data_IF_313244973380
#
_entry.id   IF_313244973380
#
_cell.length_a   1.000
_cell.length_b   1.000
_cell.length_c   1.000
_cell.angle_alpha   90.00
_cell.angle_beta   90.00
_cell.angle_gamma   90.00
#
_symmetry.space_group_name_H-M   'P 1'
#
loop_
_entity.id
_entity.type
_entity.pdbx_description
1 polymer ?
#
# COMPACT_ATOMS: atom_id res chain seq x y z
N UNK A 1 -46.44 -3.29 28.81
CA UNK A 1 -45.87 -2.70 28.26
C UNK A 1 -44.72 -2.84 28.07
N UNK A 2 -43.83 -3.12 29.05
CA UNK A 2 -42.32 -2.57 29.77
C UNK A 2 -41.29 -4.06 29.26
N UNK A 3 -41.83 -5.38 28.97
CA UNK A 3 -41.09 -6.57 28.27
C UNK A 3 -40.66 -6.46 26.93
N UNK A 4 -41.21 -6.04 26.31
CA UNK A 4 -40.84 -5.57 24.75
C UNK A 4 -39.57 -4.30 24.37
N UNK A 5 -40.03 -3.63 25.22
CA UNK A 5 -39.07 -2.64 25.16
C UNK A 5 -37.47 -3.11 26.08
N UNK A 6 -37.75 -3.91 26.82
CA UNK A 6 -36.58 -4.60 27.93
C UNK A 6 -36.02 -5.77 26.40
N UNK A 7 -36.72 -6.33 25.44
CA UNK A 7 -36.24 -7.53 24.70
C UNK A 7 -35.71 -6.85 23.65
N UNK A 8 -36.25 -5.52 23.41
CA UNK A 8 -35.38 -4.14 22.11
C UNK A 8 -34.32 -3.91 22.89
N UNK A 9 -34.08 -3.38 23.73
CA UNK A 9 -33.09 -2.86 24.41
C UNK A 9 -31.99 -4.33 24.25
N UNK A 10 -32.59 -5.26 24.49
CA UNK A 10 -31.10 -6.61 24.32
C UNK A 10 -30.97 -6.73 23.27
N UNK A 11 -31.99 -7.04 22.52
CA UNK A 11 -31.87 -6.78 20.52
C UNK A 11 -30.26 -6.31 20.53
N UNK A 12 -30.89 -4.57 21.17
CA UNK A 12 -29.55 -3.31 20.40
C UNK A 12 -28.25 -3.75 21.06
N UNK A 13 -28.12 -4.27 22.40
CA UNK A 13 -26.80 -4.11 23.11
C UNK A 13 -26.35 -6.05 22.65
N UNK A 14 -26.91 -6.89 21.90
CA UNK A 14 -26.39 -8.15 20.79
C UNK A 14 -25.95 -7.70 19.42
N UNK A 15 -27.05 -7.00 19.13
CA UNK A 15 -26.22 -6.42 17.78
C UNK A 15 -25.13 -5.57 17.60
N UNK A 16 -24.81 -4.86 18.86
CA UNK A 16 -23.78 -4.15 19.17
C UNK A 16 -22.03 -5.03 19.49
N UNK A 17 -22.85 -6.37 19.99
CA UNK A 17 -21.75 -7.23 20.08
C UNK A 17 -21.07 -7.78 18.88
N UNK A 18 -21.94 -8.25 17.65
CA UNK A 18 -22.32 -8.77 16.77
C UNK A 18 -21.10 -8.68 15.92
N UNK A 19 -19.97 -8.24 16.02
CA UNK A 19 -18.38 -7.63 15.26
C UNK A 19 -19.07 -6.99 14.56
N UNK A 20 -17.96 -5.37 15.32
CA UNK A 20 -17.82 -4.27 14.58
C UNK A 20 -17.15 -4.48 13.45
N UNK A 21 -17.86 -4.62 12.11
CA UNK A 21 -17.19 -4.49 10.54
C UNK A 21 -16.48 -2.99 10.90
N UNK A 22 -15.42 -2.85 11.84
CA UNK A 22 -14.16 -1.78 11.78
C UNK A 22 -14.17 -1.68 10.29
N UNK A 23 -15.11 -0.35 9.99
CA UNK A 23 -15.06 0.08 8.62
C UNK A 23 -13.85 0.25 8.00
N UNK A 24 -13.16 0.17 7.19
CA UNK A 24 -12.01 -0.14 6.29
C UNK A 24 -11.63 0.73 6.06
N UNK A 25 -11.00 1.71 6.40
CA UNK A 25 -10.86 3.32 6.40
C UNK A 25 -9.68 3.66 5.45
N UNK A 26 -9.39 4.65 4.69
CA UNK A 26 -8.31 4.87 3.63
C UNK A 26 -6.63 4.76 4.79
N UNK A 27 -6.87 4.80 5.18
CA UNK A 27 -5.72 4.69 6.50
C UNK A 27 -5.35 2.98 6.33
N UNK A 28 -6.57 2.39 6.75
CA UNK A 28 -6.32 0.56 6.70
C UNK A 28 -5.99 0.30 5.15
N UNK A 29 -5.84 0.67 4.12
CA UNK A 29 -5.66 0.29 2.78
C UNK A 29 -4.57 0.88 1.61
N UNK A 30 -4.40 2.35 2.47
CA UNK A 30 -3.33 3.07 1.67
C UNK A 30 -1.62 2.74 2.26
N UNK A 31 -1.03 2.46 1.49
CA UNK A 31 0.26 2.17 1.95
C UNK A 31 1.31 3.46 2.38
N UNK A 32 1.04 4.82 1.48
CA UNK A 32 1.76 6.53 2.14
C UNK A 32 0.83 6.84 2.11
N UNK A 33 0.04 6.82 2.73
CA UNK A 33 -0.92 7.83 3.56
C UNK A 33 -0.58 9.12 3.39
N UNK A 34 0.68 9.66 3.84
CA UNK A 34 1.36 10.87 4.13
C UNK A 34 2.12 11.64 2.52
N UNK A 35 1.89 10.63 1.83
CA UNK A 35 2.55 11.05 0.31
C UNK A 35 1.61 12.20 -0.80
N UNK A 36 1.88 13.32 -0.40
CA UNK A 36 0.89 14.07 -1.53
C UNK A 36 1.39 14.22 -3.01
N UNK A 37 0.26 13.29 -3.95
CA UNK A 37 0.90 13.75 -5.54
C UNK A 37 0.17 15.08 -5.82
N UNK A 38 1.24 15.52 -6.84
CA UNK A 38 0.23 16.70 -7.37
C UNK A 38 -0.33 16.60 -8.71
N UNK A 39 -1.31 17.40 -8.66
CA UNK A 39 -2.29 17.32 -9.59
C UNK A 39 -1.67 17.45 -11.14
N UNK A 40 -1.99 16.39 -11.80
CA UNK A 40 -1.31 16.17 -13.07
C UNK A 40 -0.56 15.73 -13.69
N UNK A 41 0.16 14.61 -12.29
CA UNK A 41 1.15 14.50 -12.39
C UNK A 41 1.21 12.72 -13.21
N UNK A 42 1.64 12.66 -14.50
CA UNK A 42 1.23 11.53 -15.59
C UNK A 42 2.45 10.76 -15.12
N UNK A 43 1.84 9.28 -14.53
CA UNK A 43 3.04 8.03 -14.21
C UNK A 43 3.25 7.73 -15.86
N UNK A 44 4.68 7.56 -16.16
CA UNK A 44 4.78 6.62 -17.54
C UNK A 44 4.78 5.18 -17.05
N UNK A 45 4.51 4.32 -18.43
CA UNK A 45 4.41 2.94 -18.27
C UNK A 45 5.58 2.62 -17.57
N UNK A 46 5.70 2.21 -16.31
CA UNK A 46 6.39 1.34 -15.94
C UNK A 46 7.19 -0.35 -16.44
N UNK A 47 8.09 -0.70 -16.45
CA UNK A 47 9.09 -1.98 -17.16
C UNK A 47 7.99 -2.74 -15.93
N UNK A 48 7.55 -3.94 -15.70
CA UNK A 48 7.21 -4.59 -14.77
C UNK A 48 7.94 -5.55 -14.47
N UNK A 49 8.04 -6.04 -12.86
CA UNK A 49 9.37 -6.79 -12.32
C UNK A 49 8.01 -7.94 -11.94
N UNK A 50 8.32 -9.40 -12.37
CA UNK A 50 7.53 -10.31 -11.90
C UNK A 50 8.15 -10.78 -10.58
N UNK A 51 9.45 -11.00 -9.90
CA UNK A 51 10.25 -11.96 -9.39
C UNK A 51 11.33 -12.26 -9.71
N UNK A 52 11.33 -12.23 -11.37
CA UNK A 52 12.69 -12.78 -11.71
C UNK A 52 13.52 -12.01 -12.28
N UNK A 53 14.96 -12.21 -12.35
CA UNK A 53 16.02 -11.17 -13.06
C UNK A 53 16.68 -10.63 -12.11
N UNK A 54 17.59 -9.30 -12.44
CA UNK A 54 18.49 -8.89 -11.44
C UNK A 54 17.26 -7.49 -10.93
N UNK A 55 17.17 -7.71 -9.70
CA UNK A 55 16.63 -7.16 -9.00
C UNK A 55 17.15 -5.55 -8.69
N UNK A 56 18.44 -5.33 -8.78
CA UNK A 56 19.07 -3.95 -8.43
C UNK A 56 19.03 -3.24 -10.03
N UNK A 57 19.09 -4.60 -11.33
CA UNK A 57 18.72 -3.74 -12.37
C UNK A 57 17.24 -3.06 -12.31
N UNK A 58 16.71 -3.94 -12.35
CA UNK A 58 15.20 -3.30 -12.59
C UNK A 58 14.91 -1.99 -11.29
N UNK A 59 15.83 -2.01 -10.23
CA UNK A 59 15.07 -0.60 -9.34
C UNK A 59 16.68 0.58 -10.17
N UNK A 60 17.30 0.62 -10.60
CA UNK A 60 18.14 1.45 -11.83
C UNK A 60 17.13 1.69 -12.64
N UNK A 61 16.58 0.93 -13.13
CA UNK A 61 15.46 1.04 -14.56
C UNK A 61 14.16 2.25 -14.16
N UNK A 62 13.93 1.26 -13.25
CA UNK A 62 12.55 2.24 -12.47
C UNK A 62 12.64 3.80 -11.79
N UNK A 63 13.99 3.78 -11.31
CA UNK A 63 14.90 5.34 -10.93
C UNK A 63 14.87 6.40 -11.98
N UNK A 64 15.47 6.04 -13.50
CA UNK A 64 15.22 6.43 -14.75
C UNK A 64 14.12 6.85 -15.14
N UNK A 65 13.17 6.06 -15.04
CA UNK A 65 12.02 6.06 -15.39
C UNK A 65 11.17 7.54 -14.34
N UNK A 66 11.63 7.74 -13.39
CA UNK A 66 10.98 8.42 -12.53
C UNK A 66 11.84 10.55 -12.66
N UNK A 67 13.17 9.91 -13.83
CA UNK A 67 13.86 10.98 -13.57
C UNK A 67 13.02 12.18 -14.35
N UNK A 68 12.29 11.52 -15.58
CA UNK A 68 11.86 13.05 -16.20
C UNK A 68 10.72 13.59 -15.35
N UNK A 69 10.06 13.03 -14.33
CA UNK A 69 8.60 13.61 -13.51
C UNK A 69 9.06 14.54 -12.30
N UNK A 70 9.91 15.20 -12.37
CA UNK A 70 10.57 16.16 -11.42
C UNK A 70 10.60 15.52 -9.88
N UNK A 71 11.47 14.23 -10.26
CA UNK A 71 12.56 13.47 -9.16
C UNK A 71 12.13 14.13 -7.52
N UNK A 72 10.98 13.78 -7.08
CA UNK A 72 10.66 13.58 -5.68
C UNK A 72 10.93 12.40 -4.99
N UNK A 73 12.14 12.42 -4.00
CA UNK A 73 12.48 10.86 -3.80
C UNK A 73 10.44 10.24 -2.81
N UNK A 74 9.96 10.79 -2.30
CA UNK A 74 8.43 10.52 -1.84
C UNK A 74 7.54 9.52 -2.79
N UNK A 75 8.01 9.95 -4.45
CA UNK A 75 6.96 9.17 -5.33
C UNK A 75 8.07 7.63 -5.81
N UNK A 76 9.21 7.70 -5.30
CA UNK A 76 9.52 6.18 -5.29
C UNK A 76 9.21 5.26 -4.71
N UNK A 77 8.69 5.80 -3.55
CA UNK A 77 8.32 4.80 -2.91
C UNK A 77 6.61 4.52 -3.41
N UNK A 78 5.70 5.74 -3.57
CA UNK A 78 4.32 5.64 -3.42
C UNK A 78 3.81 4.63 -5.52
N UNK A 79 5.01 4.86 -6.21
CA UNK A 79 5.04 4.19 -7.14
C UNK A 79 5.89 3.06 -7.12
N UNK A 80 6.13 2.54 -6.60
CA UNK A 80 7.03 1.36 -6.63
C UNK A 80 5.85 0.24 -7.29
N UNK A 81 5.20 -0.02 -6.22
CA UNK A 81 3.87 -0.96 -6.62
C UNK A 81 3.53 -1.47 -7.89
N UNK A 82 3.44 -0.02 -8.51
CA UNK A 82 2.75 0.11 -10.01
C UNK A 82 4.11 -0.48 -10.99
N UNK A 83 5.07 -0.74 -10.42
CA UNK A 83 6.46 -1.39 -11.32
C UNK A 83 6.61 -2.87 -10.87
N UNK A 84 5.58 -3.25 -10.15
CA UNK A 84 5.65 -4.85 -9.92
C UNK A 84 4.23 -5.47 -10.23
N UNK A 85 4.29 -7.17 -10.72
CA UNK A 85 3.68 -7.93 -11.12
C UNK A 85 3.50 -9.17 -10.59
N UNK A 86 2.54 -10.19 -10.44
CA UNK A 86 2.87 -11.33 -9.78
C UNK A 86 3.65 -11.76 -8.47
N UNK A 87 3.82 -12.69 -8.07
CA UNK A 87 4.63 -12.82 -7.31
C UNK A 87 5.66 -11.82 -6.15
N UNK A 88 6.27 -10.95 -6.98
CA UNK A 88 6.67 -9.45 -6.29
C UNK A 88 5.74 -8.39 -6.40
N UNK A 89 4.29 -8.44 -6.73
CA UNK A 89 3.59 -7.27 -5.97
C UNK A 89 2.73 -8.22 -5.07
N UNK A 90 2.93 -9.47 -4.96
CA UNK A 90 2.26 -10.23 -3.92
C UNK A 90 3.57 -9.76 -2.36
N UNK A 91 4.80 -9.88 -2.86
CA UNK A 91 5.41 -9.89 -1.87
C UNK A 91 5.35 -8.08 -1.16
N UNK A 92 4.71 -7.64 -2.19
CA UNK A 92 4.75 -6.04 -1.67
C UNK A 92 3.86 -5.72 -1.15
N UNK A 93 2.46 -6.38 -1.25
CA UNK A 93 1.43 -6.21 -0.49
C UNK A 93 1.34 -6.79 0.79
N UNK A 94 1.81 -7.76 0.79
CA UNK A 94 1.79 -8.28 2.19
C UNK A 94 2.85 -7.86 3.15
N UNK A 95 3.85 -7.26 2.86
CA UNK A 95 4.97 -6.73 3.64
C UNK A 95 4.24 -5.56 4.74
N UNK A 96 4.49 -5.61 6.15
CA UNK A 96 4.50 -4.86 7.10
C UNK A 96 5.38 -2.85 6.60
N UNK A 97 4.47 -2.53 5.82
CA UNK A 97 5.28 -1.33 5.41
C UNK A 97 5.50 -0.10 6.65
N UNK A 98 4.74 -0.18 7.76
CA UNK A 98 5.71 0.47 8.72
C UNK A 98 6.99 0.05 9.42
N UNK A 99 7.31 -0.53 8.28
CA UNK A 99 8.93 -0.69 8.55
C UNK A 99 9.77 0.06 7.93
N UNK A 100 8.91 0.96 6.23
CA UNK A 100 9.80 1.47 5.14
C UNK A 100 9.42 2.40 5.96
N UNK A 101 10.57 3.09 5.74
CA UNK A 101 10.20 4.91 6.67
C UNK A 101 10.89 5.61 5.36
N UNK A 102 11.71 5.00 4.38
CA UNK A 102 12.37 5.70 3.80
C UNK A 102 12.67 4.48 2.12
N UNK A 103 12.80 5.73 0.50
CA UNK A 103 13.21 4.33 -0.18
C UNK A 103 14.64 3.43 0.03
N UNK A 104 15.49 3.95 0.69
CA UNK A 104 16.32 3.10 0.98
C UNK A 104 15.77 1.53 1.80
N UNK A 105 15.26 1.86 2.37
CA UNK A 105 14.69 0.63 3.05
C UNK A 105 14.04 -0.44 2.35
N UNK A 106 13.18 0.44 1.92
CA UNK A 106 12.16 -0.56 0.29
C UNK A 106 13.15 -1.45 -0.34
N UNK A 107 14.01 -0.73 -0.73
CA UNK A 107 14.87 -0.85 -2.21
C UNK A 107 15.98 -2.04 -1.55
N UNK A 108 16.64 -2.01 0.08
CA UNK A 108 17.26 -2.88 0.80
C UNK A 108 16.46 -4.50 0.67
N UNK A 109 15.60 -4.19 0.98
CA UNK A 109 14.07 -5.07 1.63
C UNK A 109 13.88 -6.24 0.05
N UNK A 110 13.80 -4.74 -1.08
CA UNK A 110 13.39 -5.94 -2.47
C UNK A 110 14.71 -6.69 -3.02
N UNK A 111 16.05 -6.23 -2.90
CA UNK A 111 17.19 -6.72 -3.24
C UNK A 111 17.69 -8.06 -2.37
N UNK A 112 17.03 -7.91 -1.01
CA UNK A 112 17.17 -9.16 -0.14
C UNK A 112 16.51 -10.42 -0.44
N UNK A 113 15.16 -9.90 -0.87
CA UNK A 113 13.81 -10.85 -1.52
C UNK A 113 14.15 -11.44 -2.57
N UNK A 114 14.39 -10.84 -3.51
CA UNK A 114 14.51 -10.84 -5.47
C UNK A 114 15.99 -10.93 -5.35
#
# INVERSE_FOLDING_TARGET
>A
MTQKIKSLEQSIRDMQGLGSYKGISFGDLCMFPHVHLSAGFKTSKFEKYDGNGDPIAHLKKYCNQLRGAKGKKELLMTYFGESLVGIASEWFIDKDIANWHTWDDLARCFVQQF
#
